data_IF_091463854469
#
_entry.id   IF_091463854469
#
_cell.length_a   1.000
_cell.length_b   1.000
_cell.length_c   1.000
_cell.angle_alpha   90.00
_cell.angle_beta   90.00
_cell.angle_gamma   90.00
#
_symmetry.space_group_name_H-M   'P 1'
#
loop_
_entity.id
_entity.type
_entity.pdbx_description
1 polymer ?
#
# COMPACT_ATOMS: atom_id res chain seq x y z
N UNK A 1 2.73 -6.17 -13.72
CA UNK A 1 2.80 -5.42 -11.83
C UNK A 1 3.16 -6.73 -11.45
N UNK A 2 3.75 -6.69 -10.28
CA UNK A 2 4.36 -7.57 -9.44
C UNK A 2 3.50 -8.71 -8.57
N UNK A 3 4.10 -10.13 -9.04
CA UNK A 3 3.70 -10.54 -7.90
C UNK A 3 3.86 -10.64 -6.13
N UNK A 4 3.04 -11.01 -5.60
CA UNK A 4 3.57 -11.43 -3.87
C UNK A 4 3.17 -12.52 -3.87
N UNK A 5 4.41 -13.05 -2.89
CA UNK A 5 4.19 -14.53 -1.96
C UNK A 5 2.74 -14.57 -1.37
N UNK A 6 2.77 -16.13 -0.98
CA UNK A 6 1.70 -16.33 0.08
C UNK A 6 1.90 -15.65 1.23
N UNK A 7 3.29 -15.82 1.90
CA UNK A 7 3.39 -14.98 3.07
C UNK A 7 3.23 -13.58 3.22
N UNK A 8 3.39 -12.95 2.24
CA UNK A 8 3.04 -11.45 2.36
C UNK A 8 1.47 -11.30 1.92
N UNK A 9 0.49 -11.93 1.07
CA UNK A 9 -0.56 -11.98 0.58
C UNK A 9 -1.31 -12.16 1.80
N UNK A 10 -1.09 -12.96 2.96
CA UNK A 10 -1.14 -13.28 4.13
C UNK A 10 -1.25 -12.21 5.34
N UNK A 11 0.03 -11.24 5.24
CA UNK A 11 0.08 -10.22 6.42
C UNK A 11 -1.39 -9.04 6.08
N UNK A 12 -1.44 -8.67 4.19
CA UNK A 12 -1.84 -8.04 4.05
C UNK A 12 -3.69 -8.09 4.80
N UNK A 13 -4.01 -9.52 4.28
CA UNK A 13 -5.38 -9.92 4.72
C UNK A 13 -6.33 -9.79 4.09
N UNK A 14 -6.75 -8.08 4.21
CA UNK A 14 -8.40 -8.07 2.98
C UNK A 14 -7.89 -7.17 1.79
N UNK A 15 -8.56 -7.79 0.37
CA UNK A 15 -7.85 -7.27 -0.70
C UNK A 15 -9.51 -6.53 -1.09
N UNK A 16 -9.13 -5.61 -2.02
CA UNK A 16 -10.22 -5.48 -3.13
C UNK A 16 -9.35 -5.55 -4.64
N UNK A 17 -10.50 -6.02 -5.14
CA UNK A 17 -10.22 -6.28 -6.70
C UNK A 17 -10.26 -5.05 -7.61
N UNK A 18 -9.32 -5.19 -8.64
CA UNK A 18 -9.31 -3.63 -9.18
C UNK A 18 -10.99 -2.38 -9.26
N UNK A 19 -12.14 -3.38 -9.58
CA UNK A 19 -13.28 -2.53 -10.01
C UNK A 19 -13.70 -2.28 -8.59
N UNK A 20 -13.40 -3.22 -7.40
CA UNK A 20 -14.02 -2.89 -6.32
C UNK A 20 -13.08 -1.83 -5.63
N UNK A 21 -12.10 -1.52 -6.07
CA UNK A 21 -11.03 -0.36 -5.72
C UNK A 21 -11.65 0.67 -6.75
N UNK A 22 -11.70 1.09 -7.84
CA UNK A 22 -12.27 2.21 -8.54
C UNK A 22 -14.25 2.51 -7.99
N UNK A 23 -14.71 1.68 -7.67
CA UNK A 23 -16.28 1.58 -6.73
C UNK A 23 -15.73 2.70 -5.99
N UNK A 24 -14.81 2.05 -4.66
CA UNK A 24 -14.91 2.84 -3.34
C UNK A 24 -14.30 3.92 -3.50
N UNK A 25 -13.55 4.47 -4.50
CA UNK A 25 -13.16 5.78 -4.56
C UNK A 25 -14.06 6.61 -5.82
N UNK A 26 -15.15 6.04 -6.22
CA UNK A 26 -15.81 6.36 -6.91
C UNK A 26 -15.23 7.05 -8.37
N UNK A 27 -14.19 6.52 -8.93
CA UNK A 27 -13.67 6.53 -10.26
C UNK A 27 -13.84 5.49 -11.45
N UNK A 28 -13.62 6.13 -12.98
CA UNK A 28 -13.45 4.92 -13.64
C UNK A 28 -12.51 4.02 -13.38
N UNK A 29 -12.35 2.43 -14.26
CA UNK A 29 -11.39 2.12 -13.89
C UNK A 29 -9.80 2.37 -14.34
N UNK A 30 -10.03 3.55 -15.70
CA UNK A 30 -8.88 3.96 -16.14
C UNK A 30 -7.84 4.94 -15.08
N UNK A 31 -8.97 5.93 -14.71
CA UNK A 31 -8.34 6.79 -13.81
C UNK A 31 -7.74 5.94 -12.15
N UNK A 32 -7.56 4.67 -11.85
CA UNK A 32 -7.08 3.54 -11.30
C UNK A 32 -5.80 3.72 -11.49
N UNK A 33 -5.78 3.03 -12.95
CA UNK A 33 -4.14 3.15 -13.73
C UNK A 33 -3.09 4.07 -13.34
N UNK A 34 -4.15 5.69 -13.46
CA UNK A 34 -3.02 6.57 -13.57
C UNK A 34 -2.66 6.77 -12.04
N UNK A 35 -3.61 6.27 -11.05
CA UNK A 35 -3.29 6.28 -9.54
C UNK A 35 -1.81 5.20 -9.55
N UNK A 36 -2.08 4.17 -9.97
CA UNK A 36 -0.79 3.50 -9.85
C UNK A 36 0.61 3.73 -10.57
N UNK A 37 0.23 4.81 -11.69
CA UNK A 37 1.41 5.23 -12.16
C UNK A 37 2.00 6.36 -11.42
N UNK A 38 1.19 7.10 -10.74
CA UNK A 38 1.67 8.19 -10.31
C UNK A 38 2.29 7.57 -9.04
N UNK A 39 2.17 6.59 -8.12
CA UNK A 39 2.70 5.86 -6.64
C UNK A 39 1.81 6.52 -5.77
N UNK A 40 0.53 6.91 -6.49
CA UNK A 40 -0.87 7.08 -4.87
C UNK A 40 -1.54 5.56 -4.76
N UNK A 41 -1.24 4.91 -5.48
CA UNK A 41 -1.67 3.34 -4.84
C UNK A 41 -0.74 2.33 -5.83
N UNK A 42 -1.08 1.12 -4.73
CA UNK A 42 -0.15 0.06 -5.36
C UNK A 42 -0.96 -1.13 -5.70
N UNK A 43 -0.86 -1.68 -6.65
CA UNK A 43 -1.46 -3.25 -6.68
C UNK A 43 -0.31 -4.53 -7.31
N UNK A 44 -0.64 -5.42 -6.98
CA UNK A 44 -0.45 -6.93 -6.94
C UNK A 44 -1.00 -7.84 -7.49
N UNK A 45 -0.28 -8.80 -8.12
CA UNK A 45 -0.92 -10.01 -8.84
C UNK A 45 -1.18 -11.13 -7.20
N UNK A 46 -1.94 -11.21 -6.88
CA UNK A 46 -1.96 -12.19 -5.68
C UNK A 46 -1.70 -13.83 -6.21
N UNK A 47 -1.42 -14.42 -4.95
CA UNK A 47 -1.00 -16.02 -5.80
C UNK A 47 -2.36 -16.63 -6.29
N UNK A 48 -3.31 -16.31 -6.26
CA UNK A 48 -4.18 -16.91 -7.06
C UNK A 48 -4.48 -16.47 -8.48
N UNK A 49 -3.66 -15.35 -8.82
CA UNK A 49 -3.37 -14.88 -10.17
C UNK A 49 -4.63 -13.23 -10.67
N UNK A 50 -5.19 -13.11 -8.98
CA UNK A 50 -6.17 -11.91 -9.46
C UNK A 50 -5.53 -11.18 -8.93
N UNK A 51 -5.51 -9.86 -10.00
CA UNK A 51 -5.01 -8.47 -9.71
C UNK A 51 -5.81 -7.68 -8.55
N UNK A 52 -5.31 -7.16 -7.11
CA UNK A 52 -5.70 -6.53 -6.09
C UNK A 52 -4.88 -5.56 -5.47
N UNK A 53 -6.02 -4.86 -4.79
CA UNK A 53 -4.96 -3.56 -3.69
C UNK A 53 -5.87 -3.94 -2.73
N UNK A 54 -4.20 -3.28 -1.47
CA UNK A 54 -4.79 -3.97 -0.25
C UNK A 54 -6.28 -2.74 0.53
N UNK A 55 -6.65 -3.59 1.36
CA UNK A 55 -8.00 -2.80 1.95
C UNK A 55 -7.66 -2.16 3.02
N UNK A 56 -6.48 -2.02 3.20
CA UNK A 56 -6.46 -0.93 4.16
C UNK A 56 -5.59 0.24 3.37
N UNK A 57 -5.63 0.13 2.35
CA UNK A 57 -4.93 1.66 1.76
C UNK A 57 -6.42 2.45 1.79
N UNK A 58 -7.24 2.33 2.14
CA UNK A 58 -8.41 3.25 2.31
C UNK A 58 -9.03 3.52 3.10
N UNK A 59 -9.26 4.66 3.51
CA UNK A 59 -10.07 5.37 4.79
C UNK A 59 -11.29 4.82 4.75
N UNK A 60 -12.31 4.88 5.80
CA UNK A 60 -14.03 4.46 5.45
C UNK A 60 -14.64 5.66 5.50
N UNK A 61 -14.13 6.62 4.91
CA UNK A 61 -14.60 8.07 3.83
C UNK A 61 -14.81 7.12 2.23
N UNK A 62 -14.31 6.32 1.92
CA UNK A 62 -13.83 5.80 0.34
C UNK A 62 -12.52 6.92 0.05
N UNK A 63 -11.73 7.13 0.71
CA UNK A 63 -10.48 7.83 0.01
C UNK A 63 -9.06 6.69 -0.05
N UNK A 64 -7.99 7.12 -0.23
CA UNK A 64 -6.76 6.81 -0.08
C UNK A 64 -6.44 7.90 1.65
N UNK A 65 -5.63 6.58 2.10
CA UNK A 65 -5.32 7.00 3.46
C UNK A 65 -4.16 7.73 2.97
N UNK A 66 -4.10 8.90 4.35
CA UNK A 66 -2.97 10.37 4.05
C UNK A 66 -2.09 9.74 4.43
N UNK A 67 -1.25 10.32 3.14
CA UNK A 67 0.41 10.22 3.21
C UNK A 67 1.21 8.66 2.91
N UNK A 68 0.47 8.06 2.12
CA UNK A 68 0.53 6.77 1.13
C UNK A 68 1.37 6.93 0.31
N UNK A 69 0.64 8.14 -0.78
CA UNK A 69 2.13 8.66 -1.96
C UNK A 69 2.86 9.13 -1.40
N UNK A 70 3.74 9.38 -0.51
CA UNK A 70 4.86 9.91 0.12
C UNK A 70 5.66 8.78 0.26
N UNK A 71 5.13 7.65 1.41
CA UNK A 71 5.91 6.37 2.05
C UNK A 71 6.25 5.61 0.88
N UNK A 72 5.47 5.51 -0.21
CA UNK A 72 5.57 4.54 -1.60
C UNK A 72 6.27 5.09 -2.32
N UNK A 73 5.95 6.73 -2.67
CA UNK A 73 7.52 7.59 -3.50
C UNK A 73 8.60 6.32 -2.92
N UNK A 74 9.20 7.41 -1.57
CA UNK A 74 10.36 7.04 -1.09
C UNK A 74 10.87 5.49 -0.74
N UNK A 75 9.75 4.11 -0.93
CA UNK A 75 9.93 2.52 -0.86
C UNK A 75 10.03 2.69 -2.23
N UNK A 76 10.01 2.94 -3.37
CA UNK A 76 9.78 2.61 -4.41
C UNK A 76 11.12 3.33 -4.80
N UNK A 77 11.87 3.98 -4.76
CA UNK A 77 12.69 5.01 -4.65
C UNK A 77 13.61 4.46 -4.29
N UNK A 78 14.19 3.63 -3.21
CA UNK A 78 15.05 3.13 -2.33
C UNK A 78 15.30 1.82 -3.50
N UNK A 79 14.57 1.57 -3.78
CA UNK A 79 14.90 0.47 -4.94
C UNK A 79 14.07 -1.05 -4.72
N UNK A 80 12.61 -0.74 -3.49
CA UNK A 80 11.99 -1.89 -2.96
C UNK A 80 11.14 -2.20 -4.24
N UNK A 81 10.64 -3.43 -4.41
CA UNK A 81 9.90 -4.13 -5.87
C UNK A 81 8.03 -3.46 -4.91
N UNK A 82 7.37 -3.53 -5.56
CA UNK A 82 5.92 -3.70 -5.24
C UNK A 82 5.79 -4.35 -3.84
N UNK A 83 5.92 -5.41 -4.38
CA UNK A 83 5.59 -6.67 -3.32
C UNK A 83 6.68 -6.52 -2.08
N UNK A 84 8.29 -6.10 -2.05
CA UNK A 84 8.63 -5.46 -1.41
C UNK A 84 8.25 -4.15 -0.45
N UNK A 85 7.28 -3.44 -0.91
CA UNK A 85 7.05 -2.84 -0.48
C UNK A 85 5.64 -2.68 0.65
N UNK A 86 4.86 -3.39 0.24
CA UNK A 86 3.73 -4.25 0.97
C UNK A 86 4.03 -5.26 2.08
N UNK A 87 4.70 -5.88 2.08
CA UNK A 87 5.30 -6.43 3.17
C UNK A 87 6.45 -5.71 4.53
N UNK A 88 6.86 -4.50 3.94
CA UNK A 88 7.50 -3.42 4.82
C UNK A 88 6.01 -2.29 5.40
N UNK A 89 5.24 -2.61 4.79
CA UNK A 89 3.85 -1.76 5.35
C UNK A 89 3.27 -2.64 5.99
N UNK A 90 3.14 -3.81 6.02
CA UNK A 90 1.84 -4.73 6.67
C UNK A 90 3.11 -5.58 7.64
N UNK A 91 4.32 -5.30 7.89
CA UNK A 91 5.13 -6.02 8.79
C UNK A 91 5.57 -5.38 9.91
N UNK A 92 5.26 -5.82 11.32
CA UNK A 92 5.09 -5.20 12.71
C UNK A 92 6.67 -4.62 12.75
N UNK A 93 6.43 -2.99 13.29
CA UNK A 93 7.91 -2.70 13.33
C UNK A 93 8.02 -2.42 15.12
N UNK A 94 8.79 -2.42 15.79
CA UNK A 94 9.05 -2.04 17.14
C UNK A 94 8.80 -0.97 17.57
N UNK A 95 9.52 0.07 16.43
CA UNK A 95 9.17 1.76 17.01
C UNK A 95 7.85 2.47 16.71
N UNK A 96 7.08 1.05 16.21
CA UNK A 96 5.75 1.83 15.68
C UNK A 96 4.86 0.97 16.78
N UNK A 97 3.67 1.32 17.05
CA UNK A 97 2.38 0.46 17.34
C UNK A 97 1.69 -0.17 16.98
N UNK A 98 2.36 -1.44 16.33
CA UNK A 98 1.83 -2.46 15.43
C UNK A 98 2.62 -1.83 13.71
N UNK A 99 1.80 -2.08 12.57
CA UNK A 99 2.29 -1.84 11.20
C UNK A 99 2.19 -0.59 10.84
N UNK A 100 3.64 -0.22 10.32
CA UNK A 100 2.86 0.45 9.41
C UNK A 100 1.82 1.35 8.68
N UNK A 101 1.44 0.63 8.16
CA UNK A 101 -0.10 1.27 7.19
C UNK A 101 -0.91 1.30 8.52
N UNK A 102 -0.73 0.52 9.58
CA UNK A 102 -1.90 0.55 11.21
C UNK A 102 -1.56 2.23 11.35
N UNK A 103 -0.50 3.05 11.63
CA UNK A 103 0.37 3.82 12.19
C UNK A 103 -0.28 4.85 11.42
N UNK A 104 -0.24 4.91 10.12
CA UNK A 104 -0.72 5.68 9.49
C UNK A 104 -2.18 6.12 9.48
N UNK A 105 -3.24 4.73 9.27
CA UNK A 105 -4.47 4.95 9.40
C UNK A 105 -4.70 5.71 11.17
N UNK A 106 -3.85 5.74 11.99
CA UNK A 106 -3.65 6.63 13.17
C UNK A 106 -2.88 8.36 13.11
N UNK A 107 -3.16 8.39 12.21
CA UNK A 107 -2.22 9.33 11.64
C UNK A 107 -0.97 9.98 12.19
N UNK A 108 0.02 9.02 11.89
CA UNK A 108 1.31 8.60 12.29
C UNK A 108 2.20 9.07 11.08
N UNK A 109 1.33 9.15 10.10
CA UNK A 109 2.23 9.48 8.59
C UNK A 109 3.49 9.91 8.43
N UNK A 110 3.68 10.67 9.65
CA UNK A 110 4.85 11.82 9.15
C UNK A 110 5.89 10.63 9.97
N UNK A 111 5.83 9.79 10.72
CA UNK A 111 6.96 8.88 11.66
C UNK A 111 7.03 7.96 10.70
N UNK A 112 5.82 7.07 10.01
CA UNK A 112 6.17 6.13 8.98
C UNK A 112 7.00 6.55 8.08
N UNK A 113 6.92 8.09 7.01
CA UNK A 113 7.77 8.25 6.16
C UNK A 113 9.32 8.61 6.55
N UNK A 114 9.31 8.57 7.94
CA UNK A 114 10.94 9.25 8.44
C UNK A 114 11.17 7.87 8.14
N UNK A 115 10.63 6.46 8.53
CA UNK A 115 11.58 5.20 8.72
C UNK A 115 11.77 4.59 7.48
N UNK A 116 10.73 5.01 6.40
CA UNK A 116 11.11 4.75 4.89
C UNK A 116 12.38 5.30 4.49
N UNK A 117 11.79 6.84 4.69
CA UNK A 117 13.37 7.64 4.19
C UNK A 117 14.52 6.87 5.25
N UNK A 118 14.71 6.47 6.35
CA UNK A 118 15.39 6.05 7.26
C UNK A 118 16.53 4.72 6.31
N UNK A 119 15.85 4.11 5.62
CA UNK A 119 15.82 2.94 4.49
C UNK A 119 17.30 3.51 3.40
N UNK A 120 16.84 4.47 3.00
CA UNK A 120 17.78 4.94 2.16
C UNK A 120 19.73 4.77 2.22
N UNK A 121 19.25 4.72 3.67
CA UNK A 121 20.88 5.09 4.36
C UNK A 121 21.19 3.84 4.63
#
# INVERSE_FOLDING_TARGET
MAQIDPPADALVGDWLTLPEAADRLGIPPGRLKQLFRDRKLLAVQRPDGTMAVPAAFFDGGGSIIKGLHGTLTVLLDCGFGDGEALRWLFTADDTLPGTPIQAMTERRGTEVNRRAQALAF
#
